data_IF_260468838301
#
_entry.id   IF_260468838301
#
_cell.length_a   1.000
_cell.length_b   1.000
_cell.length_c   1.000
_cell.angle_alpha   90.00
_cell.angle_beta   90.00
_cell.angle_gamma   90.00
#
_symmetry.space_group_name_H-M   'P 1'
#
loop_
_entity.id
_entity.type
_entity.pdbx_description
1 polymer ?
#
# COMPACT_ATOMS: atom_id res chain seq x y z
N UNK A 1 -33.14 16.58 2.40
CA UNK A 1 -32.21 16.02 1.91
C UNK A 1 -32.96 14.71 2.55
N UNK A 2 -32.76 13.75 0.95
CA UNK A 2 -33.37 12.16 1.19
C UNK A 2 -32.35 11.77 2.08
N UNK A 3 -33.58 10.99 2.78
CA UNK A 3 -33.37 9.92 4.22
C UNK A 3 -32.76 10.94 5.55
N UNK A 4 -31.69 10.68 6.16
CA UNK A 4 -31.44 10.98 7.46
C UNK A 4 -30.12 12.07 7.48
N UNK A 5 -30.31 12.24 5.76
CA UNK A 5 -28.77 13.70 5.70
C UNK A 5 -27.41 13.07 5.61
N UNK A 6 -27.31 11.78 5.87
CA UNK A 6 -26.05 11.02 5.95
C UNK A 6 -25.77 10.97 4.62
N UNK A 7 -23.96 10.88 4.33
CA UNK A 7 -23.55 10.86 3.76
C UNK A 7 -23.72 9.62 2.34
N UNK A 8 -24.10 8.43 3.09
CA UNK A 8 -24.63 6.98 2.63
C UNK A 8 -26.29 7.34 2.09
N UNK A 9 -27.07 7.88 2.74
CA UNK A 9 -28.11 8.14 2.19
C UNK A 9 -28.25 9.23 0.97
N UNK A 10 -27.69 10.42 0.79
CA UNK A 10 -27.67 10.95 -0.41
C UNK A 10 -26.77 10.03 -1.44
N UNK A 11 -25.72 9.22 -1.44
CA UNK A 11 -25.35 8.01 -2.95
C UNK A 11 -26.54 7.21 -3.01
N UNK A 12 -26.60 7.06 -2.05
CA UNK A 12 -28.04 6.27 -2.63
C UNK A 12 -28.93 6.17 -2.73
N UNK A 13 -29.41 7.66 -2.38
CA UNK A 13 -30.35 8.33 -3.07
C UNK A 13 -30.52 8.88 -4.81
N UNK A 14 -29.15 9.40 -5.04
CA UNK A 14 -28.58 9.26 -6.33
C UNK A 14 -28.56 8.00 -7.40
N UNK A 15 -28.33 6.94 -6.67
CA UNK A 15 -28.76 5.33 -7.00
C UNK A 15 -27.00 5.08 -7.74
N UNK A 16 -26.53 5.43 -6.58
CA UNK A 16 -24.98 4.76 -6.70
C UNK A 16 -24.59 3.72 -5.32
N UNK A 17 -23.73 2.94 -6.00
CA UNK A 17 -23.54 2.31 -4.88
C UNK A 17 -21.94 3.05 -3.72
N UNK A 18 -22.11 2.53 -2.56
CA UNK A 18 -21.54 3.32 -1.54
C UNK A 18 -19.68 3.03 -2.33
N UNK A 19 -19.36 2.10 -2.56
CA UNK A 19 -18.24 1.72 -2.80
C UNK A 19 -17.90 2.36 -4.45
N UNK A 20 -18.96 3.13 -5.21
CA UNK A 20 -18.33 3.76 -6.20
C UNK A 20 -18.21 5.04 -6.17
N UNK A 21 -18.57 5.94 -5.08
CA UNK A 21 -18.30 7.37 -4.32
C UNK A 21 -17.23 7.15 -3.51
N UNK A 22 -15.87 7.83 -3.65
CA UNK A 22 -14.83 8.62 -2.94
C UNK A 22 -15.30 9.51 -2.07
N UNK A 23 -15.41 10.50 -1.13
CA UNK A 23 -15.98 11.44 -0.41
C UNK A 23 -14.49 12.24 0.49
N UNK A 24 -14.47 13.45 -0.38
CA UNK A 24 -12.94 14.25 0.35
C UNK A 24 -13.66 14.90 1.50
N UNK A 25 -13.38 15.32 2.73
CA UNK A 25 -13.43 16.45 3.37
C UNK A 25 -12.55 17.65 3.17
N UNK A 26 -13.43 18.61 3.29
CA UNK A 26 -12.45 19.82 3.19
C UNK A 26 -13.02 21.05 4.12
N UNK A 27 -11.82 20.23 4.95
CA UNK A 27 -11.29 20.52 6.24
C UNK A 27 -11.42 22.57 5.81
N UNK A 28 -10.28 23.07 5.36
CA UNK A 28 -10.39 24.09 4.82
C UNK A 28 -10.78 24.59 3.92
N UNK A 29 -11.92 24.73 3.09
CA UNK A 29 -12.65 25.17 2.64
C UNK A 29 -13.82 25.96 3.33
N UNK A 30 -14.24 27.23 2.87
CA UNK A 30 -15.35 28.07 3.68
C UNK A 30 -16.12 27.67 2.99
N UNK A 31 -16.33 27.15 2.06
CA UNK A 31 -17.80 26.94 1.01
C UNK A 31 -18.11 25.53 1.20
N UNK A 32 -17.32 24.27 0.77
CA UNK A 32 -17.63 22.82 1.00
C UNK A 32 -17.28 22.40 2.29
N UNK A 33 -17.64 21.37 3.17
CA UNK A 33 -18.19 20.83 3.54
C UNK A 33 -17.12 19.92 3.27
N UNK A 34 -17.82 18.84 2.21
CA UNK A 34 -16.99 17.20 1.27
C UNK A 34 -17.89 17.45 0.12
N UNK A 35 -16.89 16.78 -0.51
CA UNK A 35 -17.57 16.43 -2.02
C UNK A 35 -17.41 15.26 -2.49
N UNK A 36 -18.73 14.43 -2.90
CA UNK A 36 -18.21 13.05 -3.26
C UNK A 36 -17.64 12.88 -5.08
N UNK A 37 -16.72 11.85 -5.29
CA UNK A 37 -16.77 11.85 -6.63
C UNK A 37 -16.05 10.30 -6.90
N UNK A 38 -16.87 10.04 -8.25
CA UNK A 38 -16.35 8.53 -8.75
C UNK A 38 -14.93 8.02 -7.83
N UNK A 39 -14.74 6.58 -7.39
CA UNK A 39 -13.50 6.09 -7.22
C UNK A 39 -12.77 6.37 -8.10
N UNK A 40 -10.88 6.68 -7.82
CA UNK A 40 -9.99 6.42 -8.73
C UNK A 40 -10.33 7.51 -10.15
N UNK A 41 -10.98 8.47 -9.91
CA UNK A 41 -11.64 9.83 -10.44
C UNK A 41 -11.42 11.40 -9.74
N UNK A 42 -11.27 11.67 -10.42
CA UNK A 42 -11.36 13.48 -10.29
C UNK A 42 -12.92 13.56 -10.69
N UNK A 43 -14.13 12.98 -11.19
CA UNK A 43 -15.16 13.15 -11.54
C UNK A 43 -16.41 13.64 -10.24
N UNK A 44 -16.96 14.77 -9.80
CA UNK A 44 -17.44 14.73 -8.95
C UNK A 44 -18.73 14.34 -9.36
N UNK A 45 -19.29 13.68 -8.59
CA UNK A 45 -21.26 13.50 -8.51
C UNK A 45 -21.86 14.25 -7.91
N UNK A 46 -21.71 14.65 -6.46
CA UNK A 46 -21.87 15.50 -5.74
C UNK A 46 -20.93 16.53 -4.68
N UNK A 47 -21.86 17.55 -4.10
CA UNK A 47 -21.22 18.63 -2.87
C UNK A 47 -21.94 18.99 -2.05
N UNK A 48 -21.14 19.06 -0.70
CA UNK A 48 -22.07 19.78 0.18
C UNK A 48 -21.61 21.01 0.79
N UNK A 49 -22.16 22.15 0.83
CA UNK A 49 -21.62 23.24 1.00
C UNK A 49 -21.76 23.83 2.47
N UNK A 50 -21.41 24.49 3.25
CA UNK A 50 -21.31 25.23 4.48
C UNK A 50 -22.69 25.94 4.73
N UNK A 51 -23.25 25.67 5.85
CA UNK A 51 -24.14 26.64 6.57
C UNK A 51 -24.16 27.87 6.13
N UNK A 52 -25.01 28.60 5.41
CA UNK A 52 -25.16 30.06 4.82
C UNK A 52 -24.75 30.73 3.11
N UNK A 53 -23.86 29.33 2.49
CA UNK A 53 -23.51 29.40 1.20
C UNK A 53 -24.69 29.88 0.47
N UNK A 54 -24.94 30.84 -0.31
CA UNK A 54 -26.13 30.82 -1.33
C UNK A 54 -26.04 31.00 -2.81
N UNK A 55 -24.94 31.36 -3.18
CA UNK A 55 -24.46 31.42 -4.74
C UNK A 55 -23.40 30.78 -5.12
N UNK A 56 -23.35 29.66 -5.42
CA UNK A 56 -22.31 28.90 -5.60
C UNK A 56 -22.25 28.96 -7.59
N UNK A 57 -20.96 29.37 -7.66
CA UNK A 57 -20.62 28.82 -9.56
C UNK A 57 -19.72 27.86 -9.83
N UNK A 58 -20.00 26.95 -10.64
CA UNK A 58 -19.39 26.05 -11.44
C UNK A 58 -17.98 26.14 -11.40
N UNK A 59 -17.43 27.38 -11.32
CA UNK A 59 -16.28 27.87 -11.38
C UNK A 59 -15.22 27.22 -10.22
N UNK A 60 -16.22 27.93 -8.92
CA UNK A 60 -15.93 27.52 -7.50
C UNK A 60 -15.52 26.20 -7.05
N UNK A 61 -16.74 25.11 -7.53
CA UNK A 61 -16.19 23.57 -7.51
C UNK A 61 -14.85 23.07 -7.89
N UNK A 62 -15.16 23.92 -9.35
CA UNK A 62 -13.65 23.35 -10.12
C UNK A 62 -12.15 23.56 -9.60
N UNK A 63 -12.36 25.31 -9.57
CA UNK A 63 -10.99 25.40 -8.69
C UNK A 63 -10.70 24.94 -6.83
N UNK A 64 -11.65 24.78 -6.18
CA UNK A 64 -11.84 23.69 -4.90
C UNK A 64 -11.28 22.24 -5.62
N UNK A 65 -12.04 21.74 -6.58
CA UNK A 65 -11.18 20.17 -6.85
C UNK A 65 -9.60 20.06 -6.95
N UNK A 66 -9.57 21.34 -7.87
CA UNK A 66 -7.97 21.70 -8.14
C UNK A 66 -6.87 21.32 -7.00
N UNK A 67 -7.65 22.04 -5.72
CA UNK A 67 -6.73 22.48 -4.77
C UNK A 67 -6.48 21.07 -3.75
N UNK A 68 -7.11 19.58 -4.42
CA UNK A 68 -7.12 18.42 -3.64
C UNK A 68 -5.77 18.10 -3.80
N UNK A 69 -5.21 17.55 -2.80
CA UNK A 69 -3.85 16.74 -2.68
C UNK A 69 -4.30 15.21 -3.11
N UNK A 70 -4.55 15.43 -4.97
CA UNK A 70 -5.19 13.60 -5.13
C UNK A 70 -4.07 12.87 -4.91
N UNK A 71 -2.55 13.80 -5.01
CA UNK A 71 -1.54 12.01 -4.95
C UNK A 71 -2.02 11.73 -3.26
N UNK A 72 -2.10 12.33 -1.92
CA UNK A 72 -2.65 11.30 -0.98
C UNK A 72 -3.69 11.16 -0.89
N UNK A 73 -4.75 11.51 -1.63
CA UNK A 73 -5.97 10.76 -1.95
C UNK A 73 -6.48 9.25 -2.82
N UNK A 74 -5.18 9.51 -3.19
CA UNK A 74 -5.40 8.21 -4.43
C UNK A 74 -3.70 7.63 -4.07
N UNK A 75 -3.01 7.91 -3.04
CA UNK A 75 -1.46 7.48 -2.40
C UNK A 75 -2.05 5.79 -3.06
N UNK A 76 -1.29 4.72 -3.44
CA UNK A 76 -1.09 3.20 -3.36
C UNK A 76 -1.66 2.75 -1.59
N UNK A 77 -1.69 2.97 -0.96
CA UNK A 77 -2.29 2.47 -0.13
C UNK A 77 -4.05 2.93 0.16
N UNK A 78 -4.37 4.11 -0.23
CA UNK A 78 -5.64 4.33 -0.33
C UNK A 78 -6.58 3.79 -1.36
N UNK A 79 -5.82 3.35 -2.54
CA UNK A 79 -6.25 2.67 -3.43
C UNK A 79 -6.54 1.24 -3.56
N UNK A 80 -5.61 0.87 -2.57
CA UNK A 80 -5.42 -0.59 -2.20
C UNK A 80 -6.66 -0.89 -1.41
N UNK A 81 -7.14 0.19 -0.51
CA UNK A 81 -8.24 0.15 0.44
C UNK A 81 -9.42 0.55 -0.12
N UNK A 82 -9.67 1.22 -1.36
CA UNK A 82 -10.89 1.37 -1.81
C UNK A 82 -11.16 0.13 -2.70
N UNK A 83 -10.18 -0.42 -3.50
CA UNK A 83 -10.21 -1.96 -4.43
C UNK A 83 -10.77 -3.07 -3.24
N UNK A 84 -9.84 -2.79 -2.37
CA UNK A 84 -10.12 -4.57 -1.15
C UNK A 84 -11.82 -3.92 -0.40
N UNK A 85 -12.15 -3.14 0.09
CA UNK A 85 -13.50 -2.60 0.59
C UNK A 85 -14.93 -3.04 -1.00
N UNK A 86 -14.39 -2.58 -2.17
CA UNK A 86 -15.57 -2.73 -3.06
C UNK A 86 -15.50 -3.97 -3.39
N UNK A 87 -14.12 -4.96 -3.18
CA UNK A 87 -14.22 -6.81 -3.31
C UNK A 87 -15.22 -7.46 -2.19
N UNK A 88 -14.89 -6.91 -0.78
CA UNK A 88 -15.16 -7.68 0.49
C UNK A 88 -17.04 -7.29 0.22
N UNK A 89 -17.55 -6.32 -0.46
CA UNK A 89 -19.22 -6.01 -1.28
C UNK A 89 -19.40 -6.28 -2.46
N UNK A 90 -18.51 -6.74 -2.80
CA UNK A 90 -18.65 -7.74 -4.27
C UNK A 90 -19.71 -6.85 -5.34
N UNK A 91 -19.51 -5.71 -5.23
CA UNK A 91 -20.03 -4.25 -6.31
C UNK A 91 -19.33 -3.39 -7.02
N UNK A 92 -18.00 -4.18 -7.09
CA UNK A 92 -17.03 -2.82 -7.93
C UNK A 92 -17.08 -4.25 -9.16
N UNK A 93 -18.21 -3.45 -10.39
CA UNK A 93 -18.16 -4.01 -11.80
C UNK A 93 -17.21 -3.51 -13.10
N UNK A 94 -16.72 -4.87 -13.44
CA UNK A 94 -15.70 -4.25 -14.58
C UNK A 94 -16.22 -2.50 -15.60
N UNK A 95 -17.67 -2.62 -16.06
CA UNK A 95 -18.51 -1.43 -16.83
C UNK A 95 -18.07 -0.38 -16.06
N UNK A 96 -18.07 -0.50 -14.84
CA UNK A 96 -17.75 0.66 -13.74
C UNK A 96 -16.23 1.30 -13.88
N UNK A 97 -16.04 -0.15 -13.70
CA UNK A 97 -14.11 0.44 -13.59
C UNK A 97 -13.72 1.10 -14.90
N UNK A 98 -13.78 0.57 -16.15
CA UNK A 98 -14.12 0.89 -17.27
C UNK A 98 -14.48 2.66 -17.98
N UNK A 99 -15.20 3.29 -16.70
CA UNK A 99 -15.73 4.40 -16.38
C UNK A 99 -14.55 5.40 -16.42
N UNK A 100 -13.71 4.85 -15.30
CA UNK A 100 -13.03 5.87 -14.42
C UNK A 100 -11.47 5.03 -14.14
N UNK A 101 -11.09 4.06 -15.01
CA UNK A 101 -10.20 3.96 -15.13
C UNK A 101 -9.80 2.71 -16.20
N UNK A 102 -8.39 3.38 -17.32
CA UNK A 102 -8.20 2.87 -17.91
C UNK A 102 -7.69 1.25 -18.16
N UNK A 103 -8.31 -0.18 -18.36
CA UNK A 103 -8.67 -0.68 -18.40
C UNK A 103 -8.20 -1.82 -19.39
N UNK A 104 -7.01 -2.41 -19.97
CA UNK A 104 -6.48 -2.88 -21.02
C UNK A 104 -6.98 -4.26 -20.95
N UNK A 105 -7.27 -4.64 -22.03
CA UNK A 105 -7.99 -6.31 -21.77
C UNK A 105 -6.35 -7.30 -21.75
N UNK A 106 -6.40 -8.52 -21.01
CA UNK A 106 -5.14 -9.02 -21.49
C UNK A 106 -5.55 -10.84 -21.26
N UNK A 107 -6.44 -10.93 -20.92
CA UNK A 107 -7.44 -12.50 -20.99
C UNK A 107 -8.72 -12.57 -20.43
N UNK A 108 -9.29 -13.33 -20.70
CA UNK A 108 -11.06 -13.44 -20.65
C UNK A 108 -11.31 -13.22 -19.07
N UNK A 109 -10.32 -13.02 -18.08
CA UNK A 109 -10.99 -12.60 -16.26
C UNK A 109 -9.98 -11.30 -16.10
N UNK A 110 -8.63 -11.13 -16.68
CA UNK A 110 -8.17 -10.20 -16.44
C UNK A 110 -7.51 -9.14 -17.57
N UNK A 111 -7.71 -7.59 -16.67
CA UNK A 111 -7.23 -6.45 -17.36
C UNK A 111 -6.21 -6.07 -16.44
N UNK A 112 -5.72 -4.81 -17.12
CA UNK A 112 -4.01 -4.36 -16.65
C UNK A 112 -4.50 -2.87 -16.86
N UNK A 113 -4.55 -1.97 -15.86
CA UNK A 113 -4.25 -0.34 -15.64
C UNK A 113 -2.89 0.04 -15.40
N UNK A 114 -2.71 0.27 -16.39
CA UNK A 114 -1.22 1.52 -16.69
C UNK A 114 -0.46 2.41 -15.75
N UNK A 115 -1.79 2.94 -15.42
CA UNK A 115 -2.11 4.42 -14.40
C UNK A 115 -1.75 3.70 -12.96
N UNK A 116 -2.13 2.88 -12.57
CA UNK A 116 -2.13 2.24 -11.46
C UNK A 116 -0.78 1.36 -10.96
N UNK A 117 -0.25 0.79 -12.09
CA UNK A 117 0.60 -0.58 -12.41
C UNK A 117 0.36 -1.65 -12.08
N UNK A 118 -1.30 -2.13 -12.38
CA UNK A 118 -1.89 -3.31 -11.87
C UNK A 118 -3.00 -3.81 -11.91
N UNK A 119 -2.75 -5.24 -12.43
CA UNK A 119 -3.51 -6.13 -12.72
C UNK A 119 -5.19 -6.51 -11.87
N UNK A 120 -6.12 -6.58 -12.59
CA UNK A 120 -6.94 -6.75 -12.15
C UNK A 120 -8.04 -7.95 -12.53
N UNK A 121 -8.44 -8.97 -11.51
CA UNK A 121 -9.42 -9.95 -11.81
C UNK A 121 -10.47 -10.16 -11.59
N UNK A 122 -11.31 -10.38 -12.39
CA UNK A 122 -12.57 -10.22 -12.39
C UNK A 122 -13.82 -12.08 -12.66
N UNK A 123 -14.76 -12.32 -11.87
CA UNK A 123 -15.36 -13.13 -12.10
C UNK A 123 -17.24 -12.48 -12.34
N UNK A 124 -17.72 -12.95 -13.46
CA UNK A 124 -19.23 -12.08 -13.44
C UNK A 124 -19.22 -11.01 -13.09
N UNK A 125 -18.64 -10.43 -14.14
CA UNK A 125 -18.41 -8.93 -13.95
C UNK A 125 -17.72 -7.74 -12.98
N UNK A 126 -17.56 -8.97 -12.05
CA UNK A 126 -17.23 -8.34 -10.81
C UNK A 126 -15.73 -8.74 -10.10
N UNK A 127 -15.22 -7.61 -10.09
CA UNK A 127 -14.18 -7.51 -9.46
C UNK A 127 -13.45 -8.68 -7.90
N UNK A 128 -12.64 -9.26 -8.35
CA UNK A 128 -12.65 -10.52 -6.98
C UNK A 128 -11.34 -10.37 -6.81
N UNK A 129 -9.82 -9.44 -7.54
CA UNK A 129 -8.56 -9.74 -6.69
C UNK A 129 -8.06 -8.52 -7.60
N UNK A 130 -6.83 -7.78 -7.13
CA UNK A 130 -6.02 -7.38 -7.90
C UNK A 130 -4.66 -7.74 -7.47
N UNK A 131 -3.92 -7.24 -8.41
CA UNK A 131 -2.11 -7.60 -7.98
C UNK A 131 -1.31 -6.50 -8.81
N UNK A 132 -0.25 -6.24 -7.91
CA UNK A 132 0.58 -5.32 -8.69
C UNK A 132 1.48 -6.06 -10.05
N UNK A 133 1.58 -4.93 -10.64
CA UNK A 133 2.81 -5.80 -11.82
C UNK A 133 4.39 -5.72 -11.35
N UNK A 134 4.65 -5.08 -10.41
CA UNK A 134 5.89 -4.83 -10.18
C UNK A 134 6.64 -5.71 -8.87
N UNK A 135 5.28 -6.54 -8.06
CA UNK A 135 5.13 -7.43 -6.37
C UNK A 135 5.57 -6.52 -6.05
N UNK A 136 5.80 -4.88 -6.03
CA UNK A 136 5.94 -4.40 -4.98
C UNK A 136 4.33 -4.19 -4.10
N UNK A 137 4.46 -3.85 -2.66
CA UNK A 137 3.52 -3.38 -2.17
C UNK A 137 3.58 -2.35 -1.60
N UNK A 138 2.28 -1.36 -1.24
CA UNK A 138 1.99 -0.35 -0.87
C UNK A 138 3.65 0.41 0.14
N UNK A 139 3.51 -0.18 1.28
CA UNK A 139 4.80 0.35 2.19
C UNK A 139 6.73 0.53 1.14
N UNK A 140 6.47 -0.35 -0.15
CA UNK A 140 7.86 -0.07 -0.94
C UNK A 140 7.55 1.27 -1.78
N UNK A 141 6.34 0.88 -2.75
CA UNK A 141 5.83 1.99 -3.56
C UNK A 141 5.89 3.91 -2.63
N UNK A 142 5.71 3.56 -1.41
CA UNK A 142 5.76 4.75 -0.62
C UNK A 142 7.13 5.05 -0.30
N UNK A 143 8.00 4.54 -0.01
CA UNK A 143 9.27 4.09 0.01
C UNK A 143 10.38 4.89 -1.47
N UNK A 144 9.47 3.96 -2.16
CA UNK A 144 10.10 4.73 -3.55
C UNK A 144 9.98 5.65 -3.83
N UNK A 145 8.74 6.57 -3.53
CA UNK A 145 8.12 7.58 -3.57
C UNK A 145 8.94 8.81 -3.06
N UNK A 146 9.23 8.38 -1.51
CA UNK A 146 9.52 9.78 -0.42
C UNK A 146 11.10 9.43 -0.85
N UNK A 147 11.88 8.42 -1.11
CA UNK A 147 13.30 8.14 -1.19
C UNK A 147 13.97 7.21 -2.11
N UNK A 148 14.09 7.18 -3.45
CA UNK A 148 14.38 6.50 -4.34
C UNK A 148 15.91 5.88 -4.14
N UNK A 149 16.65 6.75 -3.51
CA UNK A 149 18.09 6.32 -3.54
C UNK A 149 18.40 5.06 -2.56
N UNK A 150 17.33 5.42 -0.93
CA UNK A 150 17.32 3.97 -0.66
C UNK A 150 16.20 2.89 -1.23
N UNK A 151 15.49 2.90 -1.88
CA UNK A 151 14.67 1.89 -2.17
C UNK A 151 15.83 1.49 -3.35
N UNK A 152 16.20 2.38 -4.20
CA UNK A 152 17.71 1.41 -5.26
C UNK A 152 18.70 0.43 -5.01
N UNK A 153 19.28 1.38 -3.34
CA UNK A 153 19.97 0.42 -2.72
C UNK A 153 19.60 -0.81 -2.00
N UNK A 154 18.54 -0.84 -1.63
CA UNK A 154 17.94 -1.96 -1.20
C UNK A 154 17.29 -3.13 -2.31
N UNK A 155 17.21 -2.65 -3.69
CA UNK A 155 16.45 -3.32 -5.01
C UNK A 155 18.09 -4.08 -5.16
N UNK A 156 19.49 -3.16 -5.74
CA UNK A 156 20.74 -3.69 -5.49
C UNK A 156 21.48 -4.25 -4.73
N UNK A 157 20.99 -4.57 -3.21
CA UNK A 157 21.43 -5.23 -2.63
C UNK A 157 20.16 -6.53 -2.50
N UNK A 158 19.27 -6.58 -2.78
CA UNK A 158 18.47 -7.91 -3.24
C UNK A 158 19.00 -8.69 -4.09
N UNK A 159 19.28 -7.70 -5.38
CA UNK A 159 20.11 -8.28 -6.82
C UNK A 159 20.79 -9.74 -6.54
N UNK A 160 22.06 -9.13 -5.27
CA UNK A 160 23.18 -9.75 -5.21
C UNK A 160 23.01 -11.03 -4.62
N UNK A 161 21.48 -11.09 -4.10
CA UNK A 161 21.55 -12.68 -3.60
C UNK A 161 20.15 -13.72 -3.60
N UNK A 162 19.33 -13.22 -4.25
CA UNK A 162 17.92 -13.48 -4.91
C UNK A 162 18.09 -13.92 -6.37
N UNK A 163 17.48 -14.73 -6.52
CA UNK A 163 17.51 -15.80 -8.04
C UNK A 163 16.79 -15.31 -8.78
N UNK A 164 15.36 -14.53 -8.57
CA UNK A 164 14.16 -13.89 -9.36
C UNK A 164 13.85 -12.35 -8.94
N UNK A 165 13.10 -12.03 -10.09
CA UNK A 165 12.64 -10.43 -9.63
C UNK A 165 11.78 -10.38 -8.61
N UNK A 166 10.94 -11.61 -8.87
CA UNK A 166 9.91 -12.02 -7.93
C UNK A 166 10.43 -11.86 -6.21
N UNK A 167 11.47 -12.31 -6.00
CA UNK A 167 12.28 -12.61 -4.93
C UNK A 167 12.65 -11.21 -4.46
N UNK A 168 13.41 -10.38 -5.21
CA UNK A 168 14.12 -9.38 -5.26
C UNK A 168 13.03 -8.61 -4.88
N UNK A 169 11.77 -8.05 -5.43
CA UNK A 169 10.61 -7.51 -4.74
C UNK A 169 10.38 -7.85 -3.55
N UNK A 170 10.00 -9.11 -3.01
CA UNK A 170 9.80 -10.01 -1.87
C UNK A 170 10.61 -9.31 -0.82
N UNK A 171 12.10 -9.53 -0.77
CA UNK A 171 13.08 -8.87 0.06
C UNK A 171 13.05 -6.92 0.32
N UNK A 172 12.35 -6.27 -0.84
CA UNK A 172 12.66 -5.41 -0.85
C UNK A 172 11.20 -4.71 -0.03
N UNK A 173 10.30 -5.35 -0.34
CA UNK A 173 8.94 -5.31 0.45
C UNK A 173 8.82 -5.36 1.86
N UNK A 174 9.69 -6.83 2.34
CA UNK A 174 10.08 -7.03 3.97
C UNK A 174 10.74 -5.83 4.35
N UNK A 175 11.59 -5.78 3.52
CA UNK A 175 12.71 -4.56 4.26
C UNK A 175 11.90 -3.03 4.59
N UNK A 176 11.43 -2.92 3.36
CA UNK A 176 10.18 -1.39 3.08
C UNK A 176 8.98 -1.05 4.42
N UNK A 177 8.66 -2.73 4.30
CA UNK A 177 7.35 -2.77 5.74
C UNK A 177 8.11 -2.77 7.18
N UNK A 178 9.42 -3.45 7.59
CA UNK A 178 10.20 -3.30 8.30
C UNK A 178 10.43 -1.81 9.24
N UNK A 179 10.89 -1.01 8.18
CA UNK A 179 11.23 0.45 7.99
C UNK A 179 10.47 1.32 8.95
N UNK A 180 9.00 1.07 8.37
CA UNK A 180 7.43 1.16 8.74
C UNK A 180 7.41 1.09 9.94
N UNK A 181 7.54 0.19 10.09
CA UNK A 181 6.95 -0.59 11.83
C UNK A 181 8.42 -0.28 12.56
N UNK A 182 9.53 -0.04 12.29
CA UNK A 182 10.08 0.23 13.72
C UNK A 182 10.39 1.46 14.20
N UNK A 183 10.56 1.99 15.77
CA UNK A 183 10.38 2.80 16.10
C UNK A 183 11.40 4.24 15.79
N UNK A 184 10.75 5.58 15.09
CA UNK A 184 12.41 6.34 14.65
C UNK A 184 12.60 5.97 13.40
N UNK A 185 12.16 4.84 13.03
CA UNK A 185 12.85 4.68 11.16
C UNK A 185 14.14 5.13 10.77
N UNK A 186 14.64 5.73 10.22
CA UNK A 186 16.28 6.03 9.83
C UNK A 186 17.09 6.84 11.05
N UNK A 187 16.47 7.11 12.10
CA UNK A 187 17.05 7.43 13.31
C UNK A 187 17.15 6.22 14.16
N UNK A 188 16.75 5.00 13.97
CA UNK A 188 16.70 4.33 15.25
C UNK A 188 17.87 4.12 15.35
N UNK A 189 18.33 3.47 16.92
CA UNK A 189 19.51 3.62 17.51
C UNK A 189 20.52 2.43 17.30
N UNK A 190 19.76 1.23 16.64
CA UNK A 190 20.33 -0.23 16.46
C UNK A 190 20.83 -0.07 14.75
N UNK A 191 20.38 1.10 14.08
CA UNK A 191 20.65 0.95 12.70
C UNK A 191 22.40 0.90 12.71
N UNK A 192 22.96 1.18 13.62
CA UNK A 192 24.63 1.40 13.45
C UNK A 192 24.72 -0.71 13.09
N UNK A 193 24.19 -1.36 14.08
CA UNK A 193 24.46 -2.89 14.07
C UNK A 193 24.09 -3.76 12.81
N UNK A 194 22.98 -3.04 12.07
CA UNK A 194 22.51 -3.93 10.97
C UNK A 194 23.04 -3.32 9.30
N UNK A 195 23.97 -2.30 9.57
CA UNK A 195 24.75 -1.73 7.97
C UNK A 195 25.37 -3.19 7.23
N UNK A 196 24.66 -3.46 6.52
CA UNK A 196 25.59 -4.38 5.90
C UNK A 196 26.89 -3.90 4.91
N UNK A 197 27.55 -4.53 4.30
CA UNK A 197 28.34 -4.66 3.55
C UNK A 197 28.71 -3.51 2.48
N UNK A 198 27.80 -3.19 2.14
CA UNK A 198 27.55 -2.14 1.13
C UNK A 198 27.07 -0.69 1.07
N UNK A 199 26.91 -0.68 2.77
CA UNK A 199 26.65 0.25 3.31
C UNK A 199 25.01 1.00 3.63
N UNK A 200 24.24 -0.05 3.20
CA UNK A 200 22.91 0.16 3.66
C UNK A 200 22.31 -0.50 5.11
N UNK A 201 21.41 -0.70 5.34
CA UNK A 201 20.94 -1.02 6.36
C UNK A 201 19.44 -2.12 6.38
N UNK A 202 19.93 -3.40 6.79
CA UNK A 202 18.49 -4.47 7.28
C UNK A 202 18.06 -3.99 8.13
N UNK A 203 17.24 -3.19 7.77
CA UNK A 203 15.66 -2.97 8.69
C UNK A 203 15.09 -4.61 8.83
N UNK A 204 14.68 -4.96 8.36
CA UNK A 204 14.66 -6.74 8.44
C UNK A 204 14.65 -6.86 9.52
N UNK A 205 16.36 -7.11 9.61
CA UNK A 205 17.42 -7.70 10.41
C UNK A 205 17.09 -7.08 11.59
N UNK A 206 16.78 -5.65 11.59
CA UNK A 206 17.08 -4.70 12.90
C UNK A 206 15.91 -5.43 14.06
N UNK A 207 14.68 -5.40 12.63
CA UNK A 207 13.18 -5.76 13.39
C UNK A 207 13.33 -6.64 14.41
N UNK A 208 13.78 -7.83 13.50
CA UNK A 208 14.11 -9.01 14.04
C UNK A 208 15.19 -9.39 15.67
N UNK A 209 15.94 -8.58 14.93
CA UNK A 209 16.70 -9.04 16.15
C UNK A 209 16.53 -7.97 17.97
N UNK A 210 15.63 -6.44 17.03
CA UNK A 210 15.79 -5.51 18.86
C UNK A 210 14.35 -5.99 19.17
N UNK A 211 13.19 -6.02 18.04
CA UNK A 211 11.63 -5.85 18.70
C UNK A 211 11.07 -7.49 18.34
N UNK A 212 11.05 -7.99 17.95
CA UNK A 212 11.09 -9.88 18.34
C UNK A 212 9.61 -10.03 17.41
N UNK A 213 9.05 -9.16 16.51
CA UNK A 213 7.76 -9.89 15.99
C UNK A 213 7.76 -11.26 15.55
N UNK A 214 6.46 -11.71 15.81
CA UNK A 214 6.36 -12.90 15.66
C UNK A 214 6.70 -13.27 13.74
N UNK A 215 8.17 -13.76 13.63
CA UNK A 215 7.77 -13.81 12.23
C UNK A 215 8.30 -15.62 12.19
N UNK A 216 8.29 -15.65 10.56
CA UNK A 216 8.03 -17.18 10.49
C UNK A 216 9.53 -17.79 9.62
N UNK A 217 9.82 -18.71 9.95
CA UNK A 217 11.58 -19.46 9.74
C UNK A 217 11.46 -19.01 8.59
N UNK A 218 10.53 -19.09 7.55
CA UNK A 218 10.53 -19.65 5.99
C UNK A 218 10.39 -18.12 5.32
N UNK A 219 9.90 -17.09 5.75
CA UNK A 219 9.79 -16.06 5.65
C UNK A 219 11.12 -15.10 5.54
N UNK A 220 12.09 -15.68 7.13
CA UNK A 220 13.25 -15.11 7.46
C UNK A 220 13.96 -15.79 7.08
N UNK A 221 14.59 -16.79 6.11
CA UNK A 221 15.23 -18.19 5.42
C UNK A 221 15.62 -17.30 3.82
N UNK A 222 13.88 -16.69 3.11
CA UNK A 222 13.87 -16.53 2.30
C UNK A 222 14.22 -14.87 1.91
N UNK A 223 14.26 -14.10 3.06
CA UNK A 223 14.93 -12.70 3.27
C UNK A 223 16.00 -12.66 3.39
N UNK A 224 16.30 -13.62 3.92
CA UNK A 224 18.14 -13.73 4.27
C UNK A 224 18.73 -14.56 3.31
N UNK A 225 18.39 -15.06 2.27
CA UNK A 225 19.05 -15.77 1.51
C UNK A 225 20.24 -15.37 0.90
N UNK A 226 21.17 -16.81 1.19
CA UNK A 226 22.72 -15.89 1.23
C UNK A 226 23.05 -15.69 2.07
N UNK A 227 22.67 -15.17 2.83
CA UNK A 227 22.77 -13.77 4.04
C UNK A 227 23.06 -15.04 5.13
N UNK A 228 22.38 -16.20 5.67
CA UNK A 228 22.85 -16.89 6.74
C UNK A 228 23.65 -17.92 6.64
N UNK A 229 23.73 -18.12 8.58
CA UNK A 229 24.54 -19.45 8.26
C UNK A 229 23.84 -20.35 9.13
N UNK A 230 23.64 -21.39 8.84
CA UNK A 230 22.92 -22.20 9.65
C UNK A 230 24.02 -23.10 10.63
N UNK A 231 23.64 -22.69 12.10
CA UNK A 231 24.14 -23.39 13.29
C UNK A 231 23.84 -24.56 13.73
N UNK A 232 22.02 -24.94 13.68
CA UNK A 232 21.47 -25.93 13.87
C UNK A 232 20.32 -25.94 13.30
N UNK A 233 19.32 -26.60 13.51
CA UNK A 233 18.01 -26.68 12.80
C UNK A 233 17.20 -25.58 12.93
N UNK A 234 17.30 -24.86 14.04
CA UNK A 234 16.34 -24.13 14.66
C UNK A 234 17.18 -22.48 14.78
N UNK A 235 18.46 -22.69 14.68
CA UNK A 235 19.44 -21.71 14.67
C UNK A 235 20.26 -20.90 13.77
N UNK A 236 20.31 -19.82 13.51
CA UNK A 236 20.81 -19.24 12.82
C UNK A 236 21.41 -18.03 12.60
N UNK A 237 22.36 -17.73 12.21
CA UNK A 237 23.60 -16.60 12.45
C UNK A 237 23.59 -15.83 10.91
N UNK A 238 23.16 -14.52 11.20
CA UNK A 238 22.89 -13.52 10.35
C UNK A 238 23.85 -12.02 10.64
N UNK A 239 25.10 -12.00 9.90
CA UNK A 239 26.11 -10.76 10.15
C UNK A 239 26.16 -10.85 12.21
N UNK A 240 26.00 -10.50 12.83
CA UNK A 240 26.39 -10.16 13.90
C UNK A 240 25.46 -10.44 14.90
N UNK A 241 24.21 -11.29 14.65
CA UNK A 241 23.33 -11.75 14.88
C UNK A 241 22.89 -13.12 14.89
N UNK A 242 22.51 -13.93 16.13
CA UNK A 242 22.03 -15.10 16.27
C UNK A 242 20.40 -15.29 16.07
N UNK A 243 19.58 -16.15 15.67
CA UNK A 243 18.25 -16.04 15.72
C UNK A 243 17.73 -17.31 15.77
N UNK A 244 17.14 -17.44 16.91
CA UNK A 244 16.38 -18.39 17.57
C UNK A 244 14.91 -18.50 17.16
N UNK A 245 14.70 -19.67 16.58
CA UNK A 245 13.09 -20.43 16.09
C UNK A 245 12.48 -21.45 16.94
N UNK A 246 11.51 -21.44 17.34
CA UNK A 246 10.78 -22.25 17.77
C UNK A 246 10.56 -23.46 17.46
N UNK A 247 9.86 -24.23 17.98
CA UNK A 247 9.22 -26.20 17.52
C UNK A 247 8.27 -25.15 16.33
N UNK A 248 7.44 -24.59 16.05
CA UNK A 248 6.25 -23.98 15.09
C UNK A 248 7.02 -22.81 14.45
N UNK A 249 8.12 -22.74 14.30
CA UNK A 249 9.54 -22.21 13.34
C UNK A 249 8.96 -20.47 13.46
N UNK A 250 8.88 -19.96 14.43
CA UNK A 250 8.55 -18.72 15.32
C UNK A 250 9.83 -18.14 15.55
N UNK A 251 10.12 -16.92 15.20
CA UNK A 251 11.53 -16.17 15.90
C UNK A 251 11.16 -16.19 17.51
N UNK A 252 11.66 -16.25 18.19
CA UNK A 252 11.33 -15.88 19.70
C UNK A 252 12.67 -15.30 20.50
N UNK A 253 13.79 -15.57 20.08
CA UNK A 253 14.77 -15.10 20.37
C UNK A 253 16.01 -14.55 19.38
N UNK A 254 16.51 -13.54 19.56
CA UNK A 254 17.76 -13.22 18.76
C UNK A 254 18.95 -12.82 19.84
N UNK A 255 20.35 -12.29 19.46
CA UNK A 255 21.26 -12.63 20.56
C UNK A 255 22.64 -11.94 19.66
N UNK A 256 22.99 -10.55 19.90
CA UNK A 256 24.80 -10.17 19.43
C UNK A 256 25.77 -11.08 19.56
N UNK A 257 26.58 -11.46 18.61
CA UNK A 257 27.75 -11.91 18.05
C UNK A 257 29.02 -11.36 18.87
#
# INVERSE_FOLDING_TARGET
MPGSGSINDIIQSLGWSRNEIHVVHLFDSDIFEFIGFKILSKKPIFAQTRDGVKNLHFSVLNTTIEKIDWKTEYSADNVDDILNEGILNGDLKLEFLQKVILLTKISSHKYYCSELEMSFIFRDEKLIQFEHIEHLESSTKWLRSLNTDMYEGMVKEAEIYQKSKKDVANEVNKQSEALILIPKAVENEYIKLHRTKIGNTSFYNLRAAHYLPPLDKNEFLKVNSGRFKEIDKNTFNVDKFLYFFNEQDTLYKSMAC
#
